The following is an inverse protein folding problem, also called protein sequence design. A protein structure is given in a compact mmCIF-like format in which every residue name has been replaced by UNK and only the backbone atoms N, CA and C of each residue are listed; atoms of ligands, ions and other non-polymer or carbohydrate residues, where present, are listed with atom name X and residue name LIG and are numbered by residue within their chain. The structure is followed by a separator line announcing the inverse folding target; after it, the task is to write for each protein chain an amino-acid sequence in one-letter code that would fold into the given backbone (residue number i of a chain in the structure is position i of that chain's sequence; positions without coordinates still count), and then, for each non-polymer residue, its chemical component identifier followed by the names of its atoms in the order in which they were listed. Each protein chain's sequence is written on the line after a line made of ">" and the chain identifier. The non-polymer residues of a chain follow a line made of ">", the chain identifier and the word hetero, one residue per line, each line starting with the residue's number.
data_IF_829203383946
#
_entry.id   IF_829203383946
#
_cell.length_a   1.000
_cell.length_b   1.000
_cell.length_c   1.000
_cell.angle_alpha   90.00
_cell.angle_beta   90.00
_cell.angle_gamma   90.00
#
_symmetry.space_group_name_H-M   'P 1'
#
loop_
_entity.id
_entity.type
_entity.pdbx_description
1 polymer ?
#
# COMPACT_ATOMS: atom_id res chain seq x y z
N UNK A 1 -32.51 19.87 -9.07
CA UNK A 1 -32.99 18.76 -9.88
C UNK A 1 -31.26 18.26 -11.08
N UNK A 2 -30.04 18.44 -10.41
CA UNK A 2 -29.25 17.84 -11.11
C UNK A 2 -27.96 17.27 -10.43
N UNK A 3 -28.61 16.29 -8.75
CA UNK A 3 -27.95 15.94 -7.52
C UNK A 3 -27.71 14.69 -8.17
N UNK A 4 -28.21 13.94 -9.61
CA UNK A 4 -28.37 12.59 -10.17
C UNK A 4 -26.73 12.25 -10.58
N UNK A 5 -26.16 13.68 -11.01
CA UNK A 5 -25.32 13.40 -12.19
C UNK A 5 -23.70 13.31 -11.67
N UNK A 6 -23.80 14.00 -10.36
CA UNK A 6 -22.60 14.06 -9.84
C UNK A 6 -22.19 12.68 -8.85
N UNK A 7 -20.64 11.63 -9.40
CA UNK A 7 -20.89 10.88 -8.14
C UNK A 7 -20.66 11.06 -6.99
N UNK A 8 -21.49 10.47 -5.52
CA UNK A 8 -21.68 10.84 -4.71
C UNK A 8 -20.34 11.22 -4.14
N UNK A 9 -20.14 12.49 -3.39
CA UNK A 9 -18.95 13.38 -2.77
C UNK A 9 -18.11 12.11 -1.78
N UNK A 10 -18.75 11.33 -1.23
CA UNK A 10 -18.60 10.37 -0.90
C UNK A 10 -17.30 9.44 -1.19
N UNK A 11 -18.04 8.90 -2.64
CA UNK A 11 -17.01 7.89 -3.39
C UNK A 11 -16.22 8.86 -3.62
N UNK A 12 -16.20 10.23 -4.47
CA UNK A 12 -15.56 11.05 -4.94
C UNK A 12 -13.84 11.29 -3.94
N UNK A 13 -14.16 11.69 -2.93
CA UNK A 13 -13.58 10.88 -1.48
C UNK A 13 -12.85 9.99 -1.01
N UNK A 14 -13.04 9.03 -0.78
CA UNK A 14 -12.88 7.66 -1.14
C UNK A 14 -12.04 7.52 -1.80
N UNK A 15 -12.12 7.62 -3.07
CA UNK A 15 -11.07 6.99 -4.60
C UNK A 15 -9.53 8.25 -4.55
N UNK A 16 -10.16 9.48 -4.15
CA UNK A 16 -8.92 10.46 -3.18
C UNK A 16 -7.92 9.67 -2.20
N UNK A 17 -8.63 9.27 -1.64
CA UNK A 17 -7.94 8.61 -0.43
C UNK A 17 -7.27 7.63 -0.72
N UNK A 18 -8.08 6.46 -1.40
CA UNK A 18 -7.32 5.28 -1.67
C UNK A 18 -6.15 5.40 -2.67
N UNK A 19 -5.78 6.19 -4.18
CA UNK A 19 -4.88 6.84 -4.82
C UNK A 19 -4.00 7.60 -4.02
N UNK A 20 -4.20 8.13 -2.79
CA UNK A 20 -2.92 8.66 -2.21
C UNK A 20 -2.39 7.82 -0.77
N UNK A 21 -3.22 6.69 -0.75
CA UNK A 21 -2.82 5.42 0.00
C UNK A 21 -1.69 4.77 -1.03
N UNK A 22 -2.23 4.41 -2.19
CA UNK A 22 -1.37 3.66 -3.16
C UNK A 22 -0.09 4.69 -3.57
N UNK A 23 0.03 5.88 -3.83
CA UNK A 23 0.94 6.81 -3.71
C UNK A 23 2.00 6.95 -2.29
N UNK A 24 1.55 7.14 -1.45
CA UNK A 24 2.32 6.97 -0.04
C UNK A 24 3.10 5.77 0.00
N UNK A 25 2.24 4.26 0.18
CA UNK A 25 2.68 3.06 0.22
C UNK A 25 4.27 2.94 -1.15
N UNK A 26 3.97 3.44 -2.29
CA UNK A 26 5.02 3.46 -3.21
C UNK A 26 6.20 4.41 -2.82
N UNK A 27 5.93 5.81 -2.13
CA UNK A 27 6.75 6.67 -1.60
C UNK A 27 7.78 5.73 -0.58
N UNK A 28 7.13 5.47 0.55
CA UNK A 28 7.65 4.55 1.23
C UNK A 28 8.66 3.38 0.78
N UNK A 29 8.46 3.06 -0.40
CA UNK A 29 9.14 1.66 -0.95
C UNK A 29 10.12 2.38 -1.25
N UNK A 30 10.24 3.71 -2.60
CA UNK A 30 11.04 4.17 -2.62
C UNK A 30 12.56 4.53 -1.90
N UNK A 31 12.12 5.83 -0.69
CA UNK A 31 12.36 5.90 0.32
C UNK A 31 13.40 4.88 1.00
N UNK A 32 13.12 3.52 1.52
CA UNK A 32 13.76 2.48 2.07
C UNK A 32 14.68 2.26 0.91
N UNK A 33 14.10 2.01 0.02
CA UNK A 33 15.17 0.93 -1.46
C UNK A 33 16.07 2.14 -1.73
N UNK A 34 15.79 3.22 -1.70
CA UNK A 34 16.87 4.28 -2.14
C UNK A 34 17.91 5.09 -1.04
N UNK A 35 17.30 4.94 0.32
CA UNK A 35 18.08 5.75 1.18
C UNK A 35 18.14 4.28 2.89
N UNK A 36 17.93 3.78 2.53
CA UNK A 36 17.54 2.95 4.11
C UNK A 36 16.64 3.26 4.64
N UNK A 37 15.39 4.73 4.79
CA UNK A 37 14.87 5.30 4.96
C UNK A 37 13.80 4.38 6.16
N UNK A 38 13.83 4.89 7.28
CA UNK A 38 12.99 4.62 8.20
C UNK A 38 11.55 4.77 9.02
N UNK A 39 10.41 4.81 8.17
CA UNK A 39 9.71 5.56 7.99
C UNK A 39 8.56 5.19 9.23
N UNK A 40 8.99 4.85 10.36
CA UNK A 40 8.24 4.51 12.03
C UNK A 40 6.88 4.48 11.49
N UNK A 41 6.55 5.73 12.01
CA UNK A 41 4.95 5.72 12.10
C UNK A 41 4.22 5.70 10.80
N UNK A 42 4.59 6.41 9.43
CA UNK A 42 3.85 5.75 7.99
C UNK A 42 4.37 4.78 8.06
N UNK A 43 4.99 3.43 8.58
CA UNK A 43 5.24 2.33 8.24
C UNK A 43 4.17 1.55 9.06
N UNK A 44 3.91 1.76 10.11
CA UNK A 44 2.88 1.40 11.48
C UNK A 44 1.79 1.58 10.85
N UNK A 45 1.11 2.57 10.40
CA UNK A 45 0.07 3.17 9.60
C UNK A 45 0.08 2.63 8.67
N UNK A 46 0.70 1.81 7.56
CA UNK A 46 0.55 0.86 6.43
C UNK A 46 0.11 -0.40 7.13
N UNK A 47 0.89 -0.59 8.10
CA UNK A 47 0.78 -2.07 8.68
C UNK A 47 -0.49 -1.92 9.37
N UNK A 48 -0.83 -1.26 9.94
CA UNK A 48 -2.44 -1.39 10.33
C UNK A 48 -3.63 -1.29 9.23
N UNK A 49 -2.75 -0.65 8.40
CA UNK A 49 -4.24 -0.19 7.03
C UNK A 49 -4.57 -1.74 6.81
N UNK A 50 -3.14 -2.57 6.11
CA UNK A 50 -3.48 -3.84 5.97
C UNK A 50 -4.10 -4.68 6.70
N UNK A 51 -3.85 -4.53 8.27
CA UNK A 51 -4.82 -5.26 9.43
C UNK A 51 -6.24 -5.61 9.73
N UNK A 52 -6.54 -3.87 9.08
CA UNK A 52 -7.71 -3.32 9.21
C UNK A 52 -9.10 -4.47 7.70
N UNK A 53 -9.30 -5.38 8.10
CA UNK A 53 -10.12 -6.41 7.43
C UNK A 53 -11.42 -5.43 6.90
N UNK A 54 -12.45 -4.94 7.51
CA UNK A 54 -13.29 -4.96 8.04
C UNK A 54 -13.76 -2.91 7.97
N UNK A 55 -13.47 -1.97 7.66
CA UNK A 55 -13.67 -0.65 7.41
C UNK A 55 -15.10 0.11 6.71
N UNK A 56 -15.82 0.30 7.04
CA UNK A 56 -16.97 1.19 6.24
C UNK A 56 -16.29 2.18 5.81
N UNK A 57 -15.34 2.98 6.47
CA UNK A 57 -14.52 4.24 6.33
C UNK A 57 -13.48 3.84 5.87
N UNK A 58 -13.13 4.04 4.61
CA UNK A 58 -11.69 4.14 3.92
C UNK A 58 -10.57 5.09 4.21
N UNK A 59 -11.22 6.22 5.37
CA UNK A 59 -10.26 6.78 5.51
C UNK A 59 -9.46 6.22 6.76
N UNK A 60 -10.56 5.96 7.55
CA UNK A 60 -10.00 4.97 8.73
C UNK A 60 -9.19 3.72 8.27
N UNK A 61 -9.63 3.14 7.30
CA UNK A 61 -8.75 1.70 6.97
C UNK A 61 -7.17 2.38 6.17
N UNK A 62 -7.25 3.70 6.13
CA UNK A 62 -5.77 4.09 5.47
C UNK A 62 -5.12 4.81 6.88
N UNK A 63 -5.50 5.17 7.83
CA UNK A 63 -5.23 5.99 8.90
C UNK A 63 -5.98 7.30 9.13
N UNK A 64 -5.16 8.20 8.83
CA UNK A 64 -5.67 9.43 8.77
C UNK A 64 -5.35 10.29 8.17
N UNK A 65 -6.01 11.40 8.03
CA UNK A 65 -5.51 12.94 6.73
C UNK A 65 -4.47 13.39 6.84
N UNK A 66 -3.12 13.27 7.93
CA UNK A 66 -1.68 13.62 7.47
C UNK A 66 -1.02 12.55 7.62
N UNK A 67 -1.49 11.41 7.78
CA UNK A 67 -0.69 10.90 6.99
C UNK A 67 -0.16 10.08 5.19
N UNK A 68 -1.40 10.91 4.49
CA UNK A 68 -2.08 10.79 3.61
C UNK A 68 -1.34 12.44 2.52
N UNK A 69 -0.98 13.40 4.23
CA UNK A 69 -1.00 14.75 3.53
C UNK A 69 0.11 15.07 2.40
N UNK A 70 1.37 14.22 2.48
CA UNK A 70 2.32 14.43 1.37
C UNK A 70 1.78 13.52 0.03
N UNK A 71 1.23 12.58 0.18
CA UNK A 71 0.82 11.80 -1.19
C UNK A 71 -0.51 12.35 -1.86
N UNK A 72 -1.50 13.43 -1.02
CA UNK A 72 -2.57 14.24 -1.53
C UNK A 72 -1.73 15.15 -2.18
N UNK A 73 -1.10 15.75 -1.56
CA UNK A 73 -0.05 17.09 -1.97
C UNK A 73 0.00 16.66 -3.26
N UNK A 74 1.14 15.43 -3.80
CA UNK A 74 1.25 14.87 -4.72
C UNK A 74 0.55 14.92 -6.10
N UNK A 75 -0.73 14.04 -5.80
CA UNK A 75 -1.53 13.68 -6.40
C UNK A 75 -1.98 14.12 -7.23
N UNK A 76 -2.46 15.78 -7.48
CA UNK A 76 -2.92 16.48 -7.99
C UNK A 76 -2.10 17.10 -9.18
N UNK A 77 -1.03 17.02 -8.78
CA UNK A 77 0.63 17.62 -9.49
C UNK A 77 0.69 16.42 -11.00
N UNK A 78 0.65 15.31 -10.30
CA UNK A 78 0.99 14.43 -10.92
C UNK A 78 0.00 13.47 -11.90
N UNK A 79 -1.41 13.88 -11.87
CA UNK A 79 -2.15 13.83 -12.50
C UNK A 79 -2.76 14.69 -13.65
N UNK A 80 -2.17 15.89 -12.95
CA UNK A 80 -2.26 17.07 -14.20
C UNK A 80 -1.12 17.24 -15.00
N UNK A 81 0.03 17.27 -14.49
CA UNK A 81 1.45 17.69 -15.88
C UNK A 81 1.72 16.26 -15.76
N UNK A 82 1.52 15.11 -15.59
CA UNK A 82 2.20 13.87 -15.46
C UNK A 82 3.84 14.27 -14.52
N UNK A 83 4.54 13.00 -14.49
CA UNK A 83 5.72 13.49 -14.36
C UNK A 83 6.80 14.34 -14.47
N UNK A 84 7.35 14.93 -13.61
CA UNK A 84 8.27 15.76 -13.81
C UNK A 84 9.58 15.20 -14.17
N UNK A 85 10.07 14.25 -13.08
CA UNK A 85 11.38 13.55 -13.52
C UNK A 85 11.07 12.10 -13.12
N UNK A 86 12.39 11.31 -13.51
CA UNK A 86 12.46 10.20 -13.22
C UNK A 86 12.41 9.50 -12.13
N UNK A 87 12.39 10.10 -10.98
CA UNK A 87 11.67 9.55 -9.35
C UNK A 87 9.81 9.80 -9.38
N UNK A 88 9.71 10.50 -10.08
CA UNK A 88 8.11 10.86 -10.40
C UNK A 88 7.40 9.59 -11.01
N UNK A 89 8.53 9.47 -12.20
CA UNK A 89 8.10 8.49 -13.29
C UNK A 89 7.83 7.24 -12.93
N UNK A 90 9.02 6.95 -11.88
CA UNK A 90 8.87 5.63 -11.49
C UNK A 90 7.70 5.41 -10.34
N UNK A 91 8.06 6.10 -9.50
CA UNK A 91 6.91 6.46 -8.62
C UNK A 91 5.11 6.16 -9.26
N UNK A 92 4.93 6.49 -10.47
CA UNK A 92 3.34 6.45 -10.93
C UNK A 92 4.00 5.09 -11.88
N UNK A 93 5.18 4.48 -12.31
CA UNK A 93 5.26 3.00 -12.11
C UNK A 93 4.37 2.01 -11.02
N UNK A 94 5.50 2.48 -10.16
CA UNK A 94 4.63 1.45 -8.84
C UNK A 94 3.07 1.46 -8.50
N UNK A 95 2.82 2.45 -8.55
CA UNK A 95 1.19 3.47 -8.23
C UNK A 95 0.27 3.06 -9.21
N UNK A 96 0.26 2.28 -10.58
CA UNK A 96 0.12 2.40 -11.84
C UNK A 96 0.11 0.59 -11.79
N UNK A 97 1.32 -0.01 -11.31
CA UNK A 97 1.17 -1.97 -11.08
C UNK A 97 0.45 -2.26 -9.54
N UNK A 98 0.70 -1.68 -8.86
CA UNK A 98 -0.25 -1.63 -7.50
C UNK A 98 -1.73 -1.60 -7.37
N UNK A 99 -2.02 -0.67 -8.21
CA UNK A 99 -3.69 -0.18 -8.82
C UNK A 99 -4.05 -1.69 -9.99
N UNK A 100 -3.32 -2.30 -10.46
CA UNK A 100 -3.59 -3.22 -11.45
C UNK A 100 -3.49 -4.86 -11.05
N UNK A 101 -2.20 -4.49 -9.91
CA UNK A 101 -2.20 -5.51 -8.75
C UNK A 101 -3.91 -6.04 -7.42
N UNK A 102 -4.20 -4.73 -7.29
CA UNK A 102 -5.05 -4.91 -6.66
C UNK A 102 -6.47 -4.96 -7.57
N UNK A 103 -6.75 -5.21 -8.73
CA UNK A 103 -7.91 -5.67 -9.76
C UNK A 103 -7.44 -6.94 -9.75
N UNK A 104 -6.30 -7.50 -9.95
CA UNK A 104 -6.02 -8.78 -10.11
C UNK A 104 -6.30 -9.98 -9.01
N UNK A 105 -5.79 -9.50 -8.01
CA UNK A 105 -6.29 -9.87 -6.86
C UNK A 105 -7.74 -9.97 -6.45
N UNK A 106 -8.51 -8.95 -6.29
CA UNK A 106 -9.77 -9.42 -6.60
C UNK A 106 -10.60 -10.31 -7.15
N UNK A 107 -9.98 -10.48 -8.55
CA UNK A 107 -10.79 -11.37 -9.60
C UNK A 107 -10.10 -13.12 -9.13
N UNK A 108 -9.08 -12.98 -8.34
CA UNK A 108 -7.99 -14.57 -8.25
C UNK A 108 -8.83 -14.99 -6.41
N UNK A 109 -9.55 -15.62 -6.37
CA UNK A 109 -10.21 -15.94 -5.31
C UNK A 109 -9.48 -16.96 -4.22
N UNK A 110 -8.36 -17.56 -5.00
CA UNK A 110 -7.28 -18.31 -4.15
C UNK A 110 -6.06 -17.43 -3.58
N UNK A 111 -5.51 -16.43 -4.71
CA UNK A 111 -4.76 -15.34 -3.95
C UNK A 111 -5.45 -14.61 -2.59
N UNK A 112 -6.94 -13.80 -2.65
CA UNK A 112 -7.54 -13.13 -2.38
C UNK A 112 -7.94 -14.40 -0.79
N UNK A 113 -7.67 -15.61 -0.97
CA UNK A 113 -8.08 -16.24 0.44
C UNK A 113 -6.66 -16.47 0.83
N UNK A 114 -5.53 -16.24 0.39
CA UNK A 114 -4.11 -16.53 0.83
C UNK A 114 -3.80 -15.32 1.72
N UNK A 115 -4.35 -13.77 1.22
CA UNK A 115 -4.09 -12.57 1.86
C UNK A 115 -4.74 -12.52 2.69
N UNK A 116 -6.19 -13.08 2.89
CA UNK A 116 -7.03 -13.18 4.25
C UNK A 116 -6.30 -13.61 5.38
N UNK A 117 -5.87 -14.92 4.97
CA UNK A 117 -5.33 -15.91 6.10
C UNK A 117 -3.92 -15.37 6.35
N UNK A 118 -3.37 -14.74 5.75
CA UNK A 118 -1.50 -14.26 6.27
C UNK A 118 -2.23 -13.08 7.11
N UNK A 119 -3.00 -12.08 6.64
CA UNK A 119 -3.63 -10.77 7.35
C UNK A 119 -4.57 -11.37 8.75
N UNK A 120 -5.15 -12.35 9.24
CA UNK A 120 -5.75 -12.85 10.41
C UNK A 120 -4.90 -13.27 11.22
N UNK A 121 -3.48 -14.36 10.43
CA UNK A 121 -2.73 -14.92 11.26
C UNK A 121 -1.76 -13.75 11.95
N UNK A 122 -1.87 -12.22 11.57
CA UNK A 122 -0.67 -11.47 11.69
C UNK A 122 -1.92 -10.30 12.77
N UNK A 123 -2.90 -10.37 12.63
CA UNK A 123 -3.88 -9.87 14.28
C UNK A 123 -3.66 -10.85 15.30
N UNK A 124 -3.42 -11.94 14.55
CA UNK A 124 -3.24 -12.87 16.00
C UNK A 124 -2.02 -12.55 16.69
N UNK A 125 -1.44 -12.56 16.35
CA UNK A 125 0.39 -12.66 16.72
C UNK A 125 0.30 -11.01 17.57
N UNK A 126 -0.47 -9.76 16.85
CA UNK A 126 -0.95 -8.79 17.54
C UNK A 126 -1.46 -8.31 18.60
N UNK A 127 -2.22 -9.42 18.62
CA UNK A 127 -3.09 -9.47 20.03
C UNK A 127 -2.39 -10.24 20.97
N UNK A 128 -1.49 -10.88 20.58
CA UNK A 128 -0.54 -11.45 21.82
C UNK A 128 1.10 -10.21 21.95
N UNK A 129 1.78 -9.86 20.66
CA UNK A 129 3.00 -9.19 21.37
C UNK A 129 2.24 -7.55 21.30
N UNK A 130 1.10 -6.65 20.95
CA UNK A 130 0.52 -5.51 20.99
C UNK A 130 1.21 -4.28 20.14
N UNK A 131 2.54 -5.07 19.65
CA UNK A 131 3.47 -4.24 18.36
C UNK A 131 3.03 -4.88 16.63
N UNK A 132 2.13 -3.96 16.15
CA UNK A 132 2.74 -4.64 14.47
C UNK A 132 4.04 -3.90 13.73
N UNK A 133 4.58 -3.41 14.55
CA UNK A 133 5.93 -3.06 13.84
C UNK A 133 7.17 -4.64 14.49
N UNK A 134 6.46 -5.35 15.41
CA UNK A 134 7.35 -6.94 15.49
C UNK A 134 7.74 -7.47 14.60
N UNK A 135 9.35 -7.92 14.17
CA UNK A 135 9.86 -8.04 13.26
C UNK A 135 9.11 -9.38 12.36
N UNK A 136 8.62 -10.28 13.23
CA UNK A 136 7.82 -11.79 13.35
C UNK A 136 6.41 -11.07 12.21
N UNK A 137 5.73 -10.12 12.37
CA UNK A 137 4.70 -9.85 11.85
C UNK A 137 4.85 -8.71 10.13
N UNK A 138 5.84 -7.99 10.49
CA UNK A 138 6.60 -7.45 9.07
C UNK A 138 6.98 -8.95 8.12
N UNK A 139 7.56 -9.75 8.61
CA UNK A 139 7.77 -11.03 7.83
C UNK A 139 6.80 -11.47 7.60
N UNK A 140 6.34 -12.03 7.85
CA UNK A 140 4.59 -13.03 8.03
C UNK A 140 3.98 -12.01 6.84
N UNK A 141 3.62 -10.61 7.25
CA UNK A 141 2.80 -9.67 5.54
C UNK A 141 3.84 -9.35 4.77
N UNK A 142 4.99 -9.76 4.67
CA UNK A 142 6.05 -10.04 3.63
C UNK A 142 6.14 -11.40 2.36
N UNK A 143 6.20 -12.48 3.64
CA UNK A 143 5.44 -13.45 3.03
C UNK A 143 4.44 -13.65 3.05
N UNK A 144 3.28 -12.95 2.97
CA UNK A 144 1.81 -13.09 2.78
C UNK A 144 1.91 -12.65 1.31
N UNK A 145 2.84 -11.21 1.02
CA UNK A 145 3.02 -11.14 -0.29
C UNK A 145 3.93 -11.31 -1.51
N UNK A 146 4.35 -12.51 -0.66
CA UNK A 146 5.48 -13.20 -1.97
C UNK A 146 4.71 -14.38 -2.27
N UNK A 147 3.70 -15.12 -1.57
CA UNK A 147 3.06 -16.44 -1.86
C UNK A 147 1.66 -15.68 -2.56
N UNK A 148 1.01 -14.61 -2.21
CA UNK A 148 -0.29 -14.36 -2.95
C UNK A 148 -0.20 -13.32 -4.05
N UNK A 149 0.60 -12.43 -3.95
CA UNK A 149 1.02 -11.33 -5.08
C UNK A 149 1.45 -11.86 -5.82
N UNK A 150 2.81 -12.53 -5.54
CA UNK A 150 3.96 -12.72 -6.53
C UNK A 150 4.04 -13.84 -7.36
N UNK A 151 2.80 -14.12 -7.39
CA UNK A 151 2.38 -15.17 -8.57
C UNK A 151 1.48 -14.30 -9.35
N UNK A 152 0.65 -13.41 -9.21
CA UNK A 152 0.17 -12.21 -10.07
C UNK A 152 1.26 -11.03 -10.66
N UNK A 153 0.25 -10.66 -12.51
CA UNK A 153 1.50 -9.60 -13.18
C UNK A 153 0.61 -8.33 -12.53
N UNK A 154 1.53 -7.35 -13.26
CA UNK A 154 2.41 -7.37 -13.64
C UNK A 154 3.50 -7.33 -12.12
N UNK A 155 5.23 -8.10 -12.35
CA UNK A 155 5.90 -7.76 -11.10
C UNK A 155 6.64 -6.47 -10.68
N UNK A 156 6.08 -5.85 -9.68
CA UNK A 156 7.42 -4.83 -9.10
C UNK A 156 8.10 -5.10 -9.18
N UNK A 157 8.90 -4.15 -9.87
CA UNK A 157 10.43 -4.68 -9.80
C UNK A 157 10.84 -3.10 -8.84
N UNK A 158 11.55 -3.59 -7.47
CA UNK A 158 11.81 -2.24 -6.88
C UNK A 158 13.22 -1.66 -7.13
N UNK A 159 13.84 -0.56 -7.86
CA UNK A 159 14.84 -0.38 -7.83
C UNK A 159 15.68 0.77 -6.82
N UNK A 160 16.32 0.37 -6.63
CA UNK A 160 17.53 1.06 -5.34
C UNK A 160 19.05 1.11 -4.91
N UNK A 161 19.13 0.89 -4.03
CA UNK A 161 20.91 0.45 -3.68
C UNK A 161 20.71 -0.30 -3.12
N UNK A 162 21.70 -1.93 -3.95
CA UNK A 162 21.58 -2.87 -3.15
C UNK A 162 22.00 -3.40 -2.02
N UNK A 163 22.47 -2.75 -1.05
CA UNK A 163 22.86 -2.49 0.54
C UNK A 163 21.32 -2.69 0.79
N UNK A 164 20.19 -1.70 1.01
CA UNK A 164 19.25 -2.08 1.46
C UNK A 164 18.02 -3.15 0.66
N UNK A 165 18.22 -3.12 -0.47
CA UNK A 165 17.16 -4.13 -1.26
C UNK A 165 17.88 -6.03 -0.79
N UNK A 166 19.24 -6.17 -0.31
CA UNK A 166 19.83 -7.42 0.13
C UNK A 166 19.55 -7.00 1.66
N UNK A 167 19.20 -6.06 2.42
CA UNK A 167 19.00 -6.37 3.54
C UNK A 167 17.20 -7.08 3.86
N UNK A 168 17.33 -8.27 4.83
CA UNK A 168 16.18 -8.93 4.79
C UNK A 168 14.89 -8.24 5.83
N UNK A 169 15.40 -7.29 6.42
CA UNK A 169 14.17 -6.34 7.35
C UNK A 169 13.80 -5.22 6.14
N UNK A 170 14.77 -4.81 5.41
CA UNK A 170 14.23 -3.73 4.56
C UNK A 170 13.35 -4.17 3.64
N UNK A 171 14.02 -5.91 2.91
CA UNK A 171 13.34 -5.92 1.93
C UNK A 171 11.69 -6.71 2.20
N UNK A 172 11.87 -6.95 3.60
CA UNK A 172 10.46 -7.98 4.32
C UNK A 172 9.35 -6.32 4.29
N UNK A 173 9.65 -5.04 5.08
CA UNK A 173 9.51 -3.85 5.14
C UNK A 173 8.97 -3.36 3.35
N UNK A 174 9.46 -3.44 2.77
CA UNK A 174 9.27 -3.01 1.20
C UNK A 174 7.94 -4.32 0.42
N UNK A 175 7.68 -4.99 0.90
CA UNK A 175 7.08 -6.09 0.29
C UNK A 175 5.40 -6.38 1.46
N UNK A 176 5.74 -5.61 2.46
CA UNK A 176 4.75 -5.10 3.85
C UNK A 176 4.40 -4.01 3.16
N UNK A 177 4.86 -2.95 2.48
CA UNK A 177 4.54 -1.56 2.06
C UNK A 177 3.69 -2.12 0.38
N UNK A 178 3.97 -2.62 0.03
CA UNK A 178 3.79 -3.28 -1.78
C UNK A 178 2.44 -3.80 -1.31
N UNK A 179 2.23 -4.62 -0.18
CA UNK A 179 1.35 -5.00 0.23
C UNK A 179 -0.33 -3.94 0.87
N UNK A 180 0.28 -3.19 1.38
CA UNK A 180 -0.25 -2.02 1.95
C UNK A 180 -0.84 -1.08 0.84
N UNK A 181 0.01 -0.70 -0.47
CA UNK A 181 0.24 -0.29 -1.70
C UNK A 181 -1.73 -0.59 -2.22
N UNK A 182 -1.78 -2.57 -2.53
CA UNK A 182 -2.51 -3.11 -3.05
C UNK A 182 -4.16 -3.19 -2.17
N UNK A 183 -3.60 -3.20 -0.87
CA UNK A 183 -5.23 -2.76 0.31
C UNK A 183 -5.69 -1.35 -0.15
N UNK A 184 -4.62 -0.04 -0.54
CA UNK A 184 -5.39 0.96 -0.77
C UNK A 184 -5.96 1.10 -2.28
N UNK A 185 -5.16 0.46 -3.23
CA UNK A 185 -5.78 0.09 -4.66
C UNK A 185 -7.38 -0.16 -4.41
N UNK A 186 -7.64 -1.71 -3.75
CA UNK A 186 -8.51 -2.62 -3.53
C UNK A 186 -9.82 -0.78 -2.89
N UNK A 187 -9.25 -0.86 -1.91
CA UNK A 187 -10.32 0.73 -1.22
C UNK A 187 -10.69 1.76 -2.21
N UNK A 188 -9.78 2.22 -3.26
CA UNK A 188 -9.70 3.14 -4.45
C UNK A 188 -11.00 2.90 -6.04
N UNK A 189 -11.38 1.66 -5.70
CA UNK A 189 -12.78 0.86 -6.61
C UNK A 189 -13.95 1.36 -5.83
#
# INVERSE_FOLDING_TARGET
>A
MWSFLLPDARRRRDRALGLAGVLRSALLVQDIARNGAQPGDLLQTCIRSVLTLDSKDSLRALGDVDSLRHSLALLCPLLQRGPGNAREAELLRYSMALTTLGKHLLKNASATRRVQEGVEQAQRQIAHFADPMQRSIVAGLAQTYTEAIGILRPRIIVSGESRFLSDPDDAARIRTLLLSGIRAAVLWR
#
